data_IF_146700087462
#
_entry.id   IF_146700087462
#
_cell.length_a   1.000
_cell.length_b   1.000
_cell.length_c   1.000
_cell.angle_alpha   90.00
_cell.angle_beta   90.00
_cell.angle_gamma   90.00
#
_symmetry.space_group_name_H-M   'P 1'
#
loop_
_entity.id
_entity.type
_entity.pdbx_description
1 polymer ?
#
# COMPACT_ATOMS: atom_id res chain seq x y z
N UNK A 1 -16.27 50.43 37.76
CA UNK A 1 -15.56 49.24 38.50
C UNK A 1 -16.39 48.04 37.86
N UNK A 2 -14.86 47.24 37.37
CA UNK A 2 -15.07 45.84 37.25
C UNK A 2 -15.73 44.72 38.39
N UNK A 3 -16.58 44.33 38.54
CA UNK A 3 -16.53 43.10 39.04
C UNK A 3 -16.09 42.27 39.14
N UNK A 4 -15.47 41.60 39.76
CA UNK A 4 -14.07 40.27 39.81
C UNK A 4 -15.33 39.28 39.56
N UNK A 5 -14.52 38.56 38.87
CA UNK A 5 -14.90 36.74 38.61
C UNK A 5 -14.82 35.95 40.34
N UNK A 6 -15.82 35.03 40.53
CA UNK A 6 -15.49 34.32 41.42
C UNK A 6 -15.24 33.49 41.87
N UNK A 7 -14.59 33.19 43.21
CA UNK A 7 -13.71 31.94 43.17
C UNK A 7 -14.14 30.44 42.78
N UNK A 8 -15.33 30.57 43.01
CA UNK A 8 -16.46 29.49 42.83
C UNK A 8 -16.59 29.39 40.70
N UNK A 9 -16.84 30.13 40.20
CA UNK A 9 -16.68 30.21 38.83
C UNK A 9 -15.42 29.88 38.17
N UNK A 10 -14.20 30.13 38.87
CA UNK A 10 -12.99 29.78 38.60
C UNK A 10 -12.80 28.34 38.62
N UNK A 11 -13.71 28.21 40.09
CA UNK A 11 -13.15 26.37 40.21
C UNK A 11 -14.11 25.64 38.99
N UNK A 12 -15.13 26.16 38.78
CA UNK A 12 -16.50 25.46 38.07
C UNK A 12 -15.82 25.15 36.40
N UNK A 13 -15.45 26.14 36.08
CA UNK A 13 -14.98 26.51 34.82
C UNK A 13 -13.79 25.47 34.59
N UNK A 14 -12.36 25.05 35.44
CA UNK A 14 -11.48 24.56 35.07
C UNK A 14 -12.30 23.22 35.01
N UNK A 15 -13.27 22.49 36.37
CA UNK A 15 -13.77 21.37 36.41
C UNK A 15 -14.67 20.87 34.93
N UNK A 16 -15.03 21.62 34.39
CA UNK A 16 -15.48 21.83 33.24
C UNK A 16 -14.66 21.35 31.81
N UNK A 17 -13.62 22.10 31.81
CA UNK A 17 -12.71 21.99 31.46
C UNK A 17 -11.88 20.49 30.81
N UNK A 18 -11.57 20.40 32.21
CA UNK A 18 -11.06 19.33 32.62
C UNK A 18 -11.64 17.98 31.98
N UNK A 19 -13.19 17.84 32.59
CA UNK A 19 -13.63 16.76 31.50
C UNK A 19 -14.25 17.08 30.30
N UNK A 20 -14.00 17.99 29.44
CA UNK A 20 -13.85 18.02 28.19
C UNK A 20 -12.84 17.44 27.44
N UNK A 21 -11.11 18.20 28.10
CA UNK A 21 -10.14 17.50 27.93
C UNK A 21 -10.34 16.01 27.67
N UNK A 22 -10.53 14.76 28.86
CA UNK A 22 -10.92 14.01 29.07
C UNK A 22 -11.21 12.95 27.79
N UNK A 23 -12.61 13.61 27.06
CA UNK A 23 -13.17 12.61 25.96
C UNK A 23 -12.12 12.69 25.21
N UNK A 24 -11.61 13.73 24.47
CA UNK A 24 -11.20 13.99 22.74
C UNK A 24 -9.76 13.42 22.21
N UNK A 25 -9.33 12.12 23.52
CA UNK A 25 -8.23 11.97 22.87
C UNK A 25 -8.25 10.40 22.41
N UNK A 26 -9.64 9.78 22.61
CA UNK A 26 -10.18 8.31 21.90
C UNK A 26 -10.05 8.20 20.64
N UNK A 27 -10.53 8.75 20.22
CA UNK A 27 -11.48 8.49 18.62
C UNK A 27 -10.62 9.04 17.10
N UNK A 28 -9.20 9.57 17.54
CA UNK A 28 -8.68 9.76 16.10
C UNK A 28 -8.04 8.40 15.80
N UNK A 29 -7.48 7.57 15.91
CA UNK A 29 -7.06 6.30 15.74
C UNK A 29 -7.83 5.22 14.71
N UNK A 30 -8.71 5.53 14.67
CA UNK A 30 -9.34 4.85 14.17
C UNK A 30 -9.65 4.81 12.34
N UNK A 31 -10.00 6.58 12.14
CA UNK A 31 -10.09 7.57 11.35
C UNK A 31 -9.13 7.29 10.50
N UNK A 32 -7.84 7.33 10.97
CA UNK A 32 -6.41 7.33 10.84
C UNK A 32 -6.02 5.66 9.95
N UNK A 33 -6.27 4.69 10.88
CA UNK A 33 -6.35 3.95 10.36
C UNK A 33 -7.04 3.61 8.73
N UNK A 34 -8.63 3.66 8.78
CA UNK A 34 -9.16 4.05 7.33
C UNK A 34 -8.30 4.78 6.32
N UNK A 35 -8.07 5.82 6.86
CA UNK A 35 -7.66 6.85 5.65
C UNK A 35 -6.32 5.99 4.57
N UNK A 36 -5.53 5.24 5.89
CA UNK A 36 -4.77 4.59 5.39
C UNK A 36 -4.02 3.80 4.19
N UNK A 37 -5.87 2.83 4.71
CA UNK A 37 -6.16 1.68 4.33
C UNK A 37 -6.91 2.12 2.61
N UNK A 38 -7.34 3.10 2.97
CA UNK A 38 -8.09 3.84 1.44
C UNK A 38 -6.61 3.89 0.45
N UNK A 39 -5.65 4.68 1.31
CA UNK A 39 -4.44 5.02 0.44
C UNK A 39 -3.48 3.95 -0.15
N UNK A 40 -3.59 2.83 0.21
CA UNK A 40 -2.86 1.25 0.22
C UNK A 40 -3.98 0.93 -1.10
N UNK A 41 -5.32 1.02 -1.51
CA UNK A 41 -6.42 0.46 -2.25
C UNK A 41 -6.00 1.27 -3.35
N UNK A 42 -5.94 2.68 -3.49
CA UNK A 42 -5.19 3.48 -4.43
C UNK A 42 -4.08 3.19 -5.04
N UNK A 43 -3.16 3.22 -4.24
CA UNK A 43 -1.77 2.75 -4.49
C UNK A 43 -1.61 1.43 -5.38
N UNK A 44 -2.19 0.43 -4.60
CA UNK A 44 -2.12 -0.91 -5.34
C UNK A 44 -2.73 -0.73 -6.67
N UNK A 45 -3.85 0.24 -6.86
CA UNK A 45 -4.77 0.47 -8.55
C UNK A 45 -3.21 0.92 -9.23
N UNK A 46 -2.96 2.36 -8.79
CA UNK A 46 -2.10 3.01 -9.20
C UNK A 46 -0.74 2.30 -10.18
N UNK A 47 -0.21 1.27 -9.42
CA UNK A 47 0.39 -0.04 -9.64
C UNK A 47 0.30 -1.12 -10.49
N UNK A 48 -1.28 -1.33 -10.32
CA UNK A 48 -1.92 -2.19 -11.55
C UNK A 48 -1.67 -1.49 -12.70
N UNK A 49 -2.63 -0.50 -13.07
CA UNK A 49 -2.41 0.61 -14.64
C UNK A 49 -1.23 0.46 -14.95
N UNK A 50 0.01 0.92 -14.05
CA UNK A 50 1.34 1.19 -14.94
C UNK A 50 2.19 -0.32 -14.89
N UNK A 51 1.90 -1.58 -14.43
CA UNK A 51 1.92 -2.70 -14.58
C UNK A 51 1.18 -3.22 -15.61
N UNK A 52 0.14 -2.95 -16.11
CA UNK A 52 -0.86 -3.40 -17.46
C UNK A 52 -0.33 -2.66 -18.73
N UNK A 53 0.16 -1.26 -18.75
CA UNK A 53 0.78 -0.55 -19.63
C UNK A 53 2.42 -1.13 -19.57
N UNK A 54 2.83 -1.49 -18.63
CA UNK A 54 3.97 -2.18 -19.20
C UNK A 54 4.36 -3.73 -20.19
N UNK A 55 3.06 -4.43 -19.82
CA UNK A 55 2.79 -5.10 -20.35
C UNK A 55 2.80 -5.04 -21.61
N UNK A 56 1.56 -4.06 -21.70
CA UNK A 56 1.05 -3.94 -23.19
C UNK A 56 2.28 -3.71 -24.55
N UNK A 57 3.80 -3.34 -23.70
CA UNK A 57 4.81 -2.11 -24.42
C UNK A 57 5.83 -3.79 -24.32
N UNK A 58 5.84 -4.57 -23.09
CA UNK A 58 6.81 -5.60 -23.33
C UNK A 58 6.38 -7.24 -23.52
N UNK A 59 4.99 -7.01 -23.42
CA UNK A 59 4.12 -8.81 -23.62
C UNK A 59 4.97 -9.61 -22.48
N UNK A 60 5.55 -8.90 -21.42
CA UNK A 60 5.54 -9.78 -20.26
C UNK A 60 5.76 -8.95 -18.85
N UNK A 61 5.50 -9.35 -18.05
CA UNK A 61 5.76 -8.57 -16.47
C UNK A 61 7.02 -8.53 -16.06
N UNK A 62 7.40 -7.35 -15.33
CA UNK A 62 8.97 -7.42 -14.68
C UNK A 62 9.17 -8.63 -13.40
N UNK A 63 10.11 -9.35 -13.94
CA UNK A 63 10.48 -10.08 -13.11
C UNK A 63 11.25 -9.40 -11.58
N UNK A 64 10.45 -9.50 -10.37
CA UNK A 64 10.99 -9.22 -9.46
C UNK A 64 12.22 -8.43 -8.84
N UNK A 65 12.48 -7.47 -9.08
CA UNK A 65 13.05 -6.55 -8.34
C UNK A 65 12.36 -5.48 -7.54
N UNK A 66 12.39 -5.68 -5.97
CA UNK A 66 11.76 -5.80 -5.05
C UNK A 66 11.03 -4.03 -4.82
N UNK A 67 9.85 -4.28 -5.44
CA UNK A 67 8.95 -2.58 -5.42
C UNK A 67 9.55 -1.81 -4.62
N UNK A 68 9.93 -2.15 -3.00
CA UNK A 68 10.48 -1.41 -1.86
C UNK A 68 11.53 -1.09 -2.58
N UNK A 69 12.43 -1.24 -3.49
CA UNK A 69 13.73 -0.38 -3.03
C UNK A 69 13.94 -0.09 -4.73
N UNK A 70 12.71 -0.03 -5.68
CA UNK A 70 12.47 0.68 -6.56
C UNK A 70 12.18 1.83 -6.54
N UNK A 71 12.61 3.00 -7.18
CA UNK A 71 12.01 4.36 -7.21
C UNK A 71 11.11 4.67 -8.43
N UNK A 72 11.07 4.11 -9.25
CA UNK A 72 10.08 4.20 -10.73
C UNK A 72 10.12 2.88 -11.47
N UNK A 73 9.13 2.55 -12.07
CA UNK A 73 8.60 1.29 -13.10
C UNK A 73 8.75 1.95 -14.07
N UNK A 74 10.25 1.69 -15.04
CA UNK A 74 10.58 1.70 -16.35
C UNK A 74 10.35 0.43 -17.23
N UNK A 75 10.97 0.68 -18.40
CA UNK A 75 10.77 -0.84 -19.35
C UNK A 75 12.07 -1.19 -19.61
N UNK A 76 13.14 -0.50 -18.09
CA UNK A 76 14.03 -2.04 -18.13
C UNK A 76 13.98 -2.72 -16.33
N UNK A 77 13.22 -2.15 -15.70
CA UNK A 77 12.83 -2.89 -14.63
C UNK A 77 12.74 -4.28 -15.09
N UNK A 78 13.41 -5.16 -14.39
CA UNK A 78 13.27 -6.60 -14.37
C UNK A 78 13.30 -7.14 -15.86
N UNK A 79 14.26 -6.63 -16.49
CA UNK A 79 14.38 -6.74 -17.98
C UNK A 79 15.52 -6.77 -18.29
N UNK A 80 16.31 -8.59 -18.72
CA UNK A 80 18.07 -8.61 -18.53
C UNK A 80 18.14 -7.50 -20.26
N UNK A 81 17.60 -7.21 -21.02
CA UNK A 81 18.11 -6.53 -22.75
C UNK A 81 17.15 -5.07 -22.05
N UNK A 82 17.26 -4.32 -21.28
CA UNK A 82 16.64 -2.60 -21.51
C UNK A 82 15.87 -2.27 -22.80
N UNK A 83 15.22 -1.88 -23.42
CA UNK A 83 14.83 -1.08 -24.27
C UNK A 83 16.00 -0.18 -24.44
N UNK A 84 16.43 0.37 -26.06
CA UNK A 84 16.92 1.50 -25.81
C UNK A 84 16.69 2.40 -25.70
N UNK A 85 15.41 2.45 -25.65
CA UNK A 85 14.60 3.93 -25.44
C UNK A 85 14.00 3.48 -24.27
N UNK A 86 14.36 3.75 -22.98
CA UNK A 86 13.57 3.77 -21.41
C UNK A 86 12.32 4.76 -21.55
N UNK A 87 11.71 3.57 -21.14
CA UNK A 87 9.86 4.33 -21.25
C UNK A 87 9.27 3.97 -19.52
N UNK A 88 9.30 5.01 -19.14
CA UNK A 88 8.70 5.36 -17.61
C UNK A 88 6.85 5.41 -17.69
N UNK A 89 6.58 4.02 -16.81
CA UNK A 89 5.70 3.78 -16.43
C UNK A 89 4.95 4.24 -15.51
N UNK A 90 5.93 4.59 -14.02
CA UNK A 90 5.42 5.15 -13.06
C UNK A 90 6.54 5.93 -12.42
N UNK A 91 6.29 7.13 -11.78
CA UNK A 91 7.52 8.04 -11.30
C UNK A 91 7.98 8.03 -10.24
N UNK A 92 7.13 7.37 -9.38
CA UNK A 92 7.36 7.27 -8.60
C UNK A 92 6.51 5.80 -7.53
N UNK A 93 7.44 5.09 -7.03
CA UNK A 93 6.67 3.83 -6.86
C UNK A 93 6.01 4.15 -5.13
N UNK A 94 4.48 4.05 -4.77
CA UNK A 94 4.03 4.58 -3.72
C UNK A 94 4.82 3.62 -2.33
N UNK A 95 5.12 4.20 -1.17
CA UNK A 95 5.48 3.65 0.06
C UNK A 95 4.75 3.94 1.22
N UNK A 96 4.44 2.92 1.82
CA UNK A 96 4.04 2.86 2.70
C UNK A 96 3.88 4.23 3.57
N UNK A 97 2.77 4.56 3.90
CA UNK A 97 2.49 5.78 4.68
C UNK A 97 2.60 5.70 6.01
N UNK A 98 2.79 4.46 6.55
CA UNK A 98 3.08 4.45 8.42
C UNK A 98 4.80 4.03 8.79
N UNK A 99 5.11 3.36 7.66
CA UNK A 99 6.90 3.54 8.14
C UNK A 99 7.77 3.14 7.07
N UNK A 100 7.39 3.67 5.82
CA UNK A 100 8.53 4.19 4.70
C UNK A 100 9.12 3.03 4.29
N UNK A 101 9.22 1.41 4.54
CA UNK A 101 9.57 0.45 4.15
C UNK A 101 8.44 -0.67 4.21
N UNK A 102 8.83 -1.59 3.25
CA UNK A 102 7.74 -2.32 2.32
C UNK A 102 6.46 -2.45 2.61
N UNK A 103 5.27 -1.90 2.12
CA UNK A 103 3.98 -2.66 2.38
C UNK A 103 3.46 -2.60 0.93
N UNK A 104 3.63 -3.10 -0.15
CA UNK A 104 3.13 -3.81 -1.07
C UNK A 104 4.14 -4.49 -1.87
N UNK A 105 4.23 -6.21 -1.59
CA UNK A 105 4.35 -7.13 -2.02
C UNK A 105 4.02 -7.23 -3.80
N UNK A 106 4.86 -7.34 -3.81
CA UNK A 106 4.54 -7.86 -5.86
C UNK A 106 5.18 -8.50 -6.32
N UNK A 107 5.08 -10.13 -7.03
CA UNK A 107 5.46 -10.91 -6.88
C UNK A 107 4.88 -11.43 -8.39
N UNK A 108 5.76 -11.63 -9.62
CA UNK A 108 5.86 -12.35 -10.53
C UNK A 108 6.12 -13.69 -10.85
N UNK A 109 5.05 -13.82 -12.06
CA UNK A 109 5.33 -15.33 -12.23
C UNK A 109 5.01 -15.72 -13.52
N UNK A 110 5.91 -16.76 -13.85
CA UNK A 110 5.29 -17.72 -15.09
C UNK A 110 3.76 -18.39 -15.29
N UNK A 111 3.19 -18.63 -14.63
CA UNK A 111 2.08 -19.34 -14.22
C UNK A 111 1.04 -18.74 -13.28
N UNK A 112 -0.21 -19.47 -13.47
CA UNK A 112 -1.40 -19.27 -12.28
C UNK A 112 -1.35 -19.72 -11.17
N UNK A 113 0.23 -20.19 -10.95
CA UNK A 113 0.65 -20.73 -9.84
C UNK A 113 1.75 -20.13 -9.32
N UNK A 114 2.17 -20.11 -8.25
CA UNK A 114 3.56 -19.73 -7.66
C UNK A 114 4.67 -20.50 -8.31
N UNK A 115 5.12 -19.65 -9.68
CA UNK A 115 6.20 -20.36 -9.99
C UNK A 115 7.21 -19.47 -10.71
N UNK A 116 8.45 -18.96 -10.19
CA UNK A 116 9.51 -18.05 -10.26
C UNK A 116 9.53 -17.82 -11.61
N UNK A 117 9.60 -16.34 -12.20
CA UNK A 117 10.24 -16.14 -13.98
C UNK A 117 11.36 -14.90 -13.46
N UNK A 118 12.02 -14.66 -14.35
CA UNK A 118 14.02 -14.27 -14.57
C UNK A 118 13.84 -13.63 -15.69
N UNK A 119 12.41 -13.61 -16.92
CA UNK A 119 12.74 -12.82 -17.79
C UNK A 119 13.77 -13.45 -18.85
N UNK A 120 14.66 -13.91 -18.74
CA UNK A 120 15.88 -14.58 -19.31
C UNK A 120 15.89 -15.95 -20.01
N UNK A 121 15.19 -16.31 -19.52
CA UNK A 121 14.75 -18.15 -19.80
C UNK A 121 12.92 -18.08 -19.91
N UNK A 122 12.40 -17.43 -18.99
CA UNK A 122 10.96 -17.78 -18.88
C UNK A 122 10.72 -16.32 -18.48
N UNK A 123 9.74 -16.32 -18.67
CA UNK A 123 8.85 -14.46 -19.08
C UNK A 123 7.91 -14.68 -17.98
N UNK A 124 7.32 -13.77 -17.30
CA UNK A 124 6.52 -13.90 -16.57
C UNK A 124 5.24 -13.12 -16.94
N UNK A 125 4.07 -13.84 -17.12
CA UNK A 125 3.05 -13.48 -17.83
C UNK A 125 1.94 -13.20 -16.90
N UNK A 126 1.95 -13.88 -15.46
CA UNK A 126 0.94 -13.64 -14.40
C UNK A 126 1.74 -12.62 -13.08
N UNK A 127 1.37 -11.89 -12.71
CA UNK A 127 1.51 -10.91 -11.13
C UNK A 127 0.33 -11.19 -10.49
N UNK A 128 1.09 -11.23 -8.80
CA UNK A 128 -0.01 -10.92 -7.53
C UNK A 128 0.41 -9.65 -6.90
N UNK A 129 0.01 -8.85 -6.45
CA UNK A 129 0.04 -7.47 -5.85
C UNK A 129 -1.21 -7.73 -4.81
N UNK A 130 0.02 -7.23 -3.50
CA UNK A 130 -0.78 -7.18 -2.47
C UNK A 130 -0.32 -6.30 -1.47
N UNK A 131 -1.13 -5.98 -0.29
CA UNK A 131 -0.76 -4.93 0.33
C UNK A 131 -1.13 -5.17 1.85
N UNK A 132 -0.86 -4.90 2.88
CA UNK A 132 -0.72 -5.11 4.64
C UNK A 132 -1.49 -4.20 5.08
N UNK A 133 -3.07 -4.08 4.80
CA UNK A 133 -4.31 -3.74 5.94
C UNK A 133 -4.51 -3.39 6.75
N UNK A 134 -4.51 -2.18 7.93
CA UNK A 134 -4.17 -2.34 9.07
C UNK A 134 -5.73 -2.81 9.70
N UNK A 135 -6.93 -2.24 9.30
CA UNK A 135 -8.09 -2.91 9.25
C UNK A 135 -8.42 -3.92 8.66
N UNK A 136 -7.80 -5.40 9.40
CA UNK A 136 -8.22 -6.67 8.63
C UNK A 136 -9.62 -6.69 9.14
N UNK A 137 -10.59 -6.66 7.58
CA UNK A 137 -11.94 -6.82 8.03
C UNK A 137 -12.07 -8.10 8.33
N UNK A 138 -12.56 -8.71 9.22
CA UNK A 138 -12.93 -10.08 10.15
C UNK A 138 -14.41 -10.50 9.27
N UNK A 139 -13.70 -10.68 7.88
CA UNK A 139 -14.79 -11.43 6.87
C UNK A 139 -13.93 -11.55 5.42
N UNK A 140 -12.26 -10.56 5.36
CA UNK A 140 -11.98 -10.98 4.10
C UNK A 140 -10.99 -11.95 3.84
N UNK A 141 -10.92 -12.80 3.86
CA UNK A 141 -9.51 -14.23 3.53
C UNK A 141 -8.67 -13.51 3.18
N UNK A 142 -7.60 -13.12 3.99
CA UNK A 142 -6.21 -13.33 3.01
C UNK A 142 -6.41 -13.95 1.98
N UNK A 143 -6.13 -13.31 0.99
CA UNK A 143 -5.63 -14.48 -0.62
C UNK A 143 -4.84 -15.65 -0.14
N UNK A 144 -4.81 -16.72 0.34
CA UNK A 144 -3.74 -17.35 0.54
C UNK A 144 -2.82 -17.76 -0.70
N UNK A 145 -2.68 -16.64 -2.05
CA UNK A 145 -1.89 -16.74 -2.75
C UNK A 145 -1.38 -15.27 -2.34
N UNK A 146 -1.40 -14.34 -1.22
CA UNK A 146 -0.56 -13.28 -0.92
C UNK A 146 0.29 -13.84 0.35
N UNK A 147 -0.41 -14.60 0.75
CA UNK A 147 0.40 -15.09 2.24
C UNK A 147 1.67 -15.89 1.85
N UNK A 148 1.27 -16.85 0.84
CA UNK A 148 2.32 -17.86 0.32
C UNK A 148 3.37 -17.08 -0.50
N UNK A 149 3.26 -15.95 -0.79
CA UNK A 149 4.25 -15.28 -2.20
C UNK A 149 4.46 -14.16 -1.05
N UNK A 150 4.04 -13.47 -0.03
CA UNK A 150 4.65 -12.35 0.76
C UNK A 150 4.18 -12.38 2.30
N UNK A 151 4.24 -13.14 2.77
CA UNK A 151 3.75 -13.44 4.18
C UNK A 151 2.57 -13.34 4.44
N UNK A 152 2.31 -13.49 5.70
CA UNK A 152 1.54 -13.30 6.56
C UNK A 152 0.48 -11.66 6.93
N UNK A 153 1.57 -11.19 6.95
CA UNK A 153 0.91 -9.86 7.20
C UNK A 153 0.00 -9.23 5.80
N UNK A 154 0.51 -9.55 4.94
CA UNK A 154 -0.66 -9.53 3.42
C UNK A 154 -1.44 -10.07 3.46
N UNK A 155 -2.71 -9.09 3.53
CA UNK A 155 -4.14 -9.50 3.80
C UNK A 155 -5.52 -8.52 2.73
N UNK A 156 -4.73 -8.03 1.15
CA UNK A 156 -5.34 -7.34 0.16
C UNK A 156 -4.72 -8.11 -1.01
N UNK A 157 -5.67 -8.50 -2.01
CA UNK A 157 -4.81 -9.26 -3.03
C UNK A 157 -5.65 -7.74 -4.33
N UNK A 158 -5.05 -7.48 -4.63
CA UNK A 158 -5.76 -7.14 -6.25
C UNK A 158 -5.44 -8.14 -7.92
N UNK A 159 -6.44 -8.29 -7.72
CA UNK A 159 -6.32 -9.27 -9.39
C UNK A 159 -6.01 -8.44 -10.91
N UNK A 160 -5.36 -8.81 -11.54
CA UNK A 160 -5.04 -8.20 -12.95
C UNK A 160 -6.88 -8.02 -13.37
N UNK A 161 -6.99 -6.70 -13.95
CA UNK A 161 -8.07 -6.67 -14.90
C UNK A 161 -8.32 -7.50 -15.90
N UNK A 162 -9.62 -8.30 -16.03
CA UNK A 162 -9.50 -9.23 -17.02
C UNK A 162 -9.82 -8.68 -18.47
#
# INVERSE_FOLDING_TARGET
>A
MPKGFTLIEVLIAITIVGIVFGVIITSGSALQRSSRDTQREVDLRNLQSALQQYYSDQSFYPSAITLATLDSLTSGTGNPTPPATPKTYLNQIPKEPRTGDPSYCYSAQATKTIQSCENNSVRCHYYLLCAAKEAASSGQAPSAECEAACGSAYNLQVTPIQ
#
